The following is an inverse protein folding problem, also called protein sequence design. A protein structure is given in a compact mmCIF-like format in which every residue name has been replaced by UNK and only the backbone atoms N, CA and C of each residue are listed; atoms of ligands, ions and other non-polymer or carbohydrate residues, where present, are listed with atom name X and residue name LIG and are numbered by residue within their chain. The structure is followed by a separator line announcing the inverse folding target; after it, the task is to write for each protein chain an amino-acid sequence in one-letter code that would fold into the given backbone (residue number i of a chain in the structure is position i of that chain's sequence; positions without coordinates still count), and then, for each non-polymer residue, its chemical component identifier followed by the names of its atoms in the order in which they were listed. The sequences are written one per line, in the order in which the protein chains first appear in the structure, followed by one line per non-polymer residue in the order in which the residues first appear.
data_IF_097315103287
#
_entry.id   IF_097315103287
#
_cell.length_a   1.000
_cell.length_b   1.000
_cell.length_c   1.000
_cell.angle_alpha   90.00
_cell.angle_beta   90.00
_cell.angle_gamma   90.00
#
_symmetry.space_group_name_H-M   'P 1'
#
loop_
_entity.id
_entity.type
_entity.pdbx_description
1 polymer ?
#
# COMPACT_ATOMS: atom_id res chain seq x y z
N UNK A 1 -31.51 -3.84 -12.01
CA UNK A 1 -30.78 -4.77 -12.85
C UNK A 1 -29.48 -5.09 -12.85
N UNK A 2 -29.01 -6.08 -12.20
CA UNK A 2 -27.73 -6.28 -12.10
C UNK A 2 -27.23 -6.95 -13.29
N UNK A 3 -25.88 -5.96 -13.35
CA UNK A 3 -25.22 -6.95 -15.51
C UNK A 3 -24.88 -7.80 -14.86
N UNK A 4 -24.59 -9.90 -15.52
CA UNK A 4 -24.45 -10.57 -15.61
C UNK A 4 -23.28 -11.16 -15.93
N UNK A 5 -22.47 -9.99 -15.81
CA UNK A 5 -20.83 -9.99 -16.50
C UNK A 5 -19.92 -9.81 -14.80
N UNK A 6 -19.36 -10.88 -14.79
CA UNK A 6 -18.01 -10.25 -13.68
C UNK A 6 -17.31 -9.21 -14.16
N UNK A 7 -17.81 -8.31 -12.87
CA UNK A 7 -16.82 -7.11 -13.12
C UNK A 7 -15.50 -7.03 -13.07
N UNK A 8 -14.88 -6.69 -14.63
CA UNK A 8 -13.45 -6.55 -14.87
C UNK A 8 -12.79 -6.13 -14.16
N UNK A 9 -11.41 -7.20 -13.41
CA UNK A 9 -10.93 -6.25 -12.12
C UNK A 9 -10.08 -5.14 -13.24
N UNK A 10 -10.44 -3.76 -12.01
CA UNK A 10 -10.27 -2.43 -11.96
C UNK A 10 -8.90 -2.16 -12.40
N UNK A 11 -8.62 -1.71 -13.79
CA UNK A 11 -7.31 -1.18 -14.03
C UNK A 11 -6.77 0.65 -14.11
N UNK A 12 -6.02 0.83 -14.70
CA UNK A 12 -5.64 2.04 -15.12
C UNK A 12 -6.83 2.74 -15.81
N UNK A 13 -7.63 2.46 -15.92
CA UNK A 13 -9.12 3.30 -16.79
C UNK A 13 -10.04 3.61 -15.42
N UNK A 14 -9.80 3.11 -14.09
CA UNK A 14 -10.40 3.40 -12.99
C UNK A 14 -9.56 3.59 -11.79
N UNK A 15 -8.74 4.52 -11.96
CA UNK A 15 -7.70 4.74 -11.15
C UNK A 15 -8.88 4.63 -9.27
N UNK A 16 -9.29 5.13 -9.32
CA UNK A 16 -10.35 4.61 -7.78
C UNK A 16 -11.07 3.23 -7.50
N UNK A 17 -10.97 2.40 -8.66
CA UNK A 17 -11.46 1.41 -7.99
C UNK A 17 -9.97 0.41 -7.94
N UNK A 18 -8.78 1.06 -9.04
CA UNK A 18 -7.58 0.09 -8.33
C UNK A 18 -6.99 0.56 -7.28
N UNK A 19 -7.03 1.60 -6.63
CA UNK A 19 -6.86 2.15 -5.47
C UNK A 19 -7.53 1.46 -4.03
N UNK A 20 -8.53 1.06 -3.87
CA UNK A 20 -9.81 0.36 -3.58
C UNK A 20 -9.32 -1.28 -3.40
N UNK A 21 -9.01 -1.76 -4.87
CA UNK A 21 -8.31 -3.34 -5.21
C UNK A 21 -7.21 -3.05 -4.70
N UNK A 22 -5.95 -2.28 -4.41
CA UNK A 22 -4.71 -2.11 -3.22
C UNK A 22 -5.42 -2.37 -2.09
N UNK A 23 -6.07 -1.70 -1.49
CA UNK A 23 -6.90 -1.74 -0.19
C UNK A 23 -7.50 -3.10 0.25
N UNK A 24 -8.04 -4.07 -0.33
CA UNK A 24 -7.90 -5.29 -0.44
C UNK A 24 -6.83 -5.91 -0.28
N UNK A 25 -5.98 -5.99 -1.02
CA UNK A 25 -4.72 -6.81 -1.13
C UNK A 25 -3.71 -6.78 0.08
N UNK A 26 -4.07 -4.94 0.50
CA UNK A 26 -3.33 -4.61 1.30
C UNK A 26 -4.28 -5.70 3.36
N UNK A 27 -4.87 -5.80 3.10
CA UNK A 27 -5.61 -6.11 4.21
C UNK A 27 -5.25 -7.54 4.16
N UNK A 28 -5.51 -8.61 2.72
CA UNK A 28 -5.04 -9.68 2.57
C UNK A 28 -3.60 -9.91 3.26
N UNK A 29 -2.57 -8.95 2.38
CA UNK A 29 -1.30 -8.83 3.25
C UNK A 29 -0.93 -9.05 4.63
N UNK A 30 -1.82 -8.18 5.49
CA UNK A 30 -1.93 -7.30 6.96
C UNK A 30 -2.26 -8.78 7.79
N UNK A 31 -3.16 -9.39 7.09
CA UNK A 31 -3.93 -10.63 7.85
C UNK A 31 -2.49 -11.68 7.44
N UNK A 32 -2.05 -11.90 6.74
CA UNK A 32 -0.83 -12.98 6.40
C UNK A 32 0.25 -12.59 7.15
N UNK A 33 0.42 -11.25 6.77
CA UNK A 33 1.25 -10.99 8.09
C UNK A 33 1.49 -11.34 10.05
N UNK A 34 0.04 -10.96 9.97
CA UNK A 34 -0.46 -11.75 12.04
C UNK A 34 -0.13 -13.50 11.99
N UNK A 35 -0.89 -14.25 11.13
CA UNK A 35 -0.67 -15.74 10.70
C UNK A 35 0.72 -16.05 10.67
N UNK A 36 1.60 -15.27 9.70
CA UNK A 36 3.00 -15.85 9.81
C UNK A 36 3.74 -15.48 11.54
N UNK A 37 3.35 -13.77 11.86
CA UNK A 37 3.96 -13.81 13.51
C UNK A 37 3.86 -14.78 14.40
N UNK A 38 2.51 -15.25 14.31
CA UNK A 38 2.17 -16.63 15.58
C UNK A 38 2.84 -17.90 15.00
N UNK A 39 3.18 -17.57 13.68
CA UNK A 39 3.44 -19.49 13.65
C UNK A 39 5.05 -19.25 13.15
N UNK A 40 5.98 -18.11 13.06
CA UNK A 40 7.45 -18.16 13.00
C UNK A 40 7.88 -18.88 14.83
N UNK A 41 9.18 -19.65 14.58
CA UNK A 41 10.00 -19.80 16.08
C UNK A 41 10.66 -18.52 16.64
N UNK A 42 11.03 -18.43 17.57
CA UNK A 42 11.69 -17.38 18.10
C UNK A 42 13.34 -17.71 17.29
N UNK A 43 13.89 -19.19 17.25
CA UNK A 43 15.25 -19.39 16.75
C UNK A 43 14.79 -20.29 15.88
N UNK A 44 15.67 -21.15 14.65
CA UNK A 44 16.18 -22.10 14.07
C UNK A 44 15.53 -21.99 12.79
N UNK A 45 15.01 -23.29 12.79
CA UNK A 45 14.81 -23.33 11.00
C UNK A 45 13.13 -23.25 10.90
N UNK A 46 12.78 -22.41 10.02
CA UNK A 46 11.82 -21.79 9.58
C UNK A 46 11.44 -22.51 8.33
N UNK A 47 10.00 -23.33 8.50
CA UNK A 47 9.65 -24.05 7.44
C UNK A 47 8.92 -23.01 5.72
N UNK A 48 9.34 -24.14 4.58
CA UNK A 48 9.22 -23.80 3.47
C UNK A 48 8.12 -22.99 3.32
N UNK A 49 6.89 -22.60 3.96
CA UNK A 49 5.36 -22.02 3.94
C UNK A 49 5.67 -20.89 4.32
N UNK A 50 6.24 -20.96 5.78
CA UNK A 50 6.25 -19.35 6.67
C UNK A 50 7.87 -18.65 5.58
N UNK A 51 8.53 -19.17 5.28
CA UNK A 51 9.53 -18.40 3.94
C UNK A 51 8.88 -17.92 2.87
N UNK A 52 7.70 -18.84 2.42
CA UNK A 52 6.90 -17.68 1.46
C UNK A 52 6.66 -16.77 1.62
N UNK A 53 5.34 -16.70 2.65
CA UNK A 53 4.49 -16.12 3.42
C UNK A 53 5.95 -14.38 3.25
N UNK A 54 6.71 -14.72 4.43
CA UNK A 54 7.57 -13.89 4.72
C UNK A 54 7.89 -13.47 3.51
N UNK A 55 8.47 -13.99 2.28
CA UNK A 55 8.65 -12.75 1.01
C UNK A 55 7.80 -12.51 0.48
N UNK A 56 6.60 -12.93 0.43
CA UNK A 56 5.35 -12.28 -0.09
C UNK A 56 4.72 -11.22 0.60
N UNK A 57 4.84 -11.23 1.89
CA UNK A 57 4.70 -9.90 2.78
C UNK A 57 5.65 -9.01 2.49
N UNK A 58 6.69 -9.08 2.58
CA UNK A 58 8.07 -8.79 2.36
C UNK A 58 7.83 -7.74 1.36
N UNK A 59 7.78 -8.25 -0.26
CA UNK A 59 7.62 -8.09 -1.85
C UNK A 59 6.69 -7.11 -1.41
N UNK A 60 5.46 -7.33 -1.20
CA UNK A 60 4.36 -6.62 -1.18
C UNK A 60 4.39 -5.10 -0.57
N UNK A 61 4.74 -4.95 0.41
CA UNK A 61 4.98 -4.09 1.61
C UNK A 61 5.91 -3.04 1.12
N UNK A 62 6.99 -3.84 0.47
CA UNK A 62 8.17 -2.89 0.22
C UNK A 62 8.17 -2.23 -1.73
N UNK A 63 7.17 -2.73 -2.16
CA UNK A 63 7.09 -2.24 -3.44
C UNK A 63 5.55 -1.64 -3.99
N UNK A 64 4.52 -2.64 -3.61
CA UNK A 64 3.28 -2.17 -4.22
C UNK A 64 2.68 -1.04 -3.13
N UNK A 65 2.93 -1.14 -1.81
CA UNK A 65 2.96 -0.32 -0.97
C UNK A 65 3.01 1.34 -0.94
N UNK A 66 4.31 1.02 -1.01
CA UNK A 66 4.86 2.55 -1.76
C UNK A 66 4.35 3.04 -2.81
N UNK A 67 4.17 2.60 -3.58
CA UNK A 67 3.67 3.06 -4.96
C UNK A 67 2.50 3.58 -4.99
N UNK A 68 1.35 3.03 -3.97
CA UNK A 68 0.35 3.51 -3.74
C UNK A 68 0.24 4.66 -3.04
N UNK A 69 0.31 4.75 -2.10
CA UNK A 69 1.04 6.19 -1.18
C UNK A 69 1.36 7.38 -2.05
N UNK A 70 2.87 6.87 -3.27
CA UNK A 70 2.87 7.82 -3.88
C UNK A 70 1.49 8.43 -5.28
N UNK A 71 0.87 7.57 -5.69
CA UNK A 71 -0.49 8.02 -6.53
C UNK A 71 -1.24 9.02 -5.63
N UNK A 72 -1.66 8.45 -4.41
CA UNK A 72 -2.35 9.69 -4.04
C UNK A 72 -1.47 10.81 -3.52
N UNK A 73 -0.27 10.75 -3.10
CA UNK A 73 0.32 11.95 -2.66
C UNK A 73 0.45 13.10 -3.74
N UNK A 74 1.01 12.43 -5.17
CA UNK A 74 1.32 12.70 -6.27
C UNK A 74 0.12 13.06 -7.04
N UNK A 75 -0.59 12.45 -7.34
CA UNK A 75 -1.86 12.78 -8.02
C UNK A 75 -3.48 12.89 -7.50
N UNK A 76 -3.57 12.30 -6.32
CA UNK A 76 -5.22 12.81 -5.61
C UNK A 76 -4.65 13.86 -4.87
N UNK A 77 -3.89 13.99 -3.86
CA UNK A 77 -4.03 14.79 -2.82
C UNK A 77 -3.85 16.26 -3.68
N UNK A 78 -2.81 16.54 -4.17
CA UNK A 78 -2.57 18.14 -5.08
C UNK A 78 -3.43 18.40 -5.66
N UNK A 79 -4.34 17.71 -6.14
CA UNK A 79 -6.09 18.16 -6.82
C UNK A 79 -7.07 18.50 -5.33
N UNK A 80 -6.78 17.69 -4.60
CA UNK A 80 -8.42 17.93 -4.08
C UNK A 80 -8.00 18.71 -2.44
N UNK A 81 -7.17 18.94 -2.28
CA UNK A 81 -6.23 19.59 -1.18
C UNK A 81 -7.09 21.07 -0.70
N UNK A 82 -7.37 21.61 -2.03
CA UNK A 82 -8.24 23.06 -1.79
C UNK A 82 -9.12 23.23 -1.84
N UNK A 83 -10.13 21.96 -2.04
CA UNK A 83 -11.41 21.99 -2.58
C UNK A 83 -12.47 22.33 -0.86
N UNK A 84 -11.58 21.95 0.07
CA UNK A 84 -12.47 22.24 1.29
C UNK A 84 -11.38 22.67 2.64
N UNK A 85 -11.90 23.04 3.60
CA UNK A 85 -10.48 22.93 4.62
C UNK A 85 -10.98 21.54 5.41
N UNK A 86 -12.28 20.94 5.67
CA UNK A 86 -12.60 19.64 5.92
C UNK A 86 -11.29 18.75 4.81
N UNK A 87 -11.15 18.94 3.58
CA UNK A 87 -10.35 17.86 3.14
C UNK A 87 -8.80 18.16 3.25
N UNK A 88 -8.45 19.40 3.37
CA UNK A 88 -7.66 19.64 4.08
C UNK A 88 -6.70 18.69 5.32
N UNK A 89 -7.52 19.03 6.10
CA UNK A 89 -6.77 18.24 7.56
C UNK A 89 -7.38 16.58 7.20
N UNK A 90 -7.59 16.28 6.20
CA UNK A 90 -8.03 14.62 6.17
C UNK A 90 -6.95 14.58 5.41
N UNK A 91 -6.20 15.35 4.35
CA UNK A 91 -4.78 14.87 3.52
C UNK A 91 -3.66 14.98 4.67
N UNK A 92 -3.85 15.97 5.48
CA UNK A 92 -2.98 16.13 5.81
C UNK A 92 -2.87 14.92 7.20
N UNK A 93 -4.05 14.40 8.07
CA UNK A 93 -3.80 13.06 8.61
C UNK A 93 -3.67 11.97 7.84
N UNK A 94 -4.25 12.13 6.51
CA UNK A 94 -3.63 10.81 5.92
C UNK A 94 -2.20 10.24 5.40
N UNK A 95 -1.51 11.61 5.35
CA UNK A 95 0.32 11.78 5.18
C UNK A 95 0.86 11.23 6.38
N UNK A 96 0.28 11.99 7.46
CA UNK A 96 0.94 11.65 8.75
C UNK A 96 0.83 9.97 9.24
N UNK A 97 -0.37 9.15 8.51
CA UNK A 97 -0.64 7.59 8.91
C UNK A 97 0.27 7.28 7.81
N UNK A 98 0.55 7.81 6.51
CA UNK A 98 1.41 7.32 5.54
C UNK A 98 2.82 7.67 6.17
N UNK A 99 3.79 8.31 6.59
CA UNK A 99 4.74 8.15 7.39
C UNK A 99 4.54 7.57 8.76
N UNK A 100 3.56 7.22 9.43
CA UNK A 100 3.73 6.10 10.35
C UNK A 100 3.93 4.83 9.84
N UNK A 101 3.31 4.46 9.19
CA UNK A 101 3.09 2.84 8.91
C UNK A 101 4.43 2.32 7.72
N UNK A 102 5.48 3.62 7.04
CA UNK A 102 6.49 3.22 6.94
C UNK A 102 7.35 3.07 7.84
N UNK A 103 7.32 4.14 8.81
CA UNK A 103 8.56 3.81 10.14
C UNK A 103 8.07 2.66 10.56
N UNK A 104 7.29 2.03 10.84
CA UNK A 104 6.94 0.79 11.22
C UNK A 104 6.93 -0.27 10.49
N UNK A 105 6.86 -0.31 9.33
CA UNK A 105 7.16 -1.17 8.24
C UNK A 105 8.81 -1.17 8.08
N UNK A 106 9.46 -0.47 8.04
CA UNK A 106 10.80 -0.49 8.31
C UNK A 106 11.60 -1.17 9.56
N UNK A 107 10.82 -0.87 10.32
CA UNK A 107 11.35 -1.49 11.66
C UNK A 107 10.57 -3.35 11.47
N UNK A 108 10.02 -3.83 10.85
CA UNK A 108 9.83 -4.87 10.91
C UNK A 108 10.31 -5.53 9.78
N UNK A 109 10.30 -4.84 8.20
CA UNK A 109 11.41 -5.85 6.85
C UNK A 109 11.93 -6.43 7.02
N UNK A 110 13.49 -5.98 8.10
CA UNK A 110 14.52 -7.06 8.43
C UNK A 110 14.14 -8.38 8.51
N UNK A 111 13.20 -8.37 9.56
CA UNK A 111 12.82 -9.70 10.39
C UNK A 111 12.18 -10.51 9.36
N UNK A 112 11.57 -10.40 8.44
CA UNK A 112 10.96 -11.15 6.95
C UNK A 112 11.83 -11.27 6.29
N UNK A 113 13.22 -10.57 6.04
CA UNK A 113 13.89 -11.17 5.35
C UNK A 113 14.77 -12.32 5.98
N UNK A 114 14.91 -12.18 7.15
CA UNK A 114 15.71 -13.73 8.39
C UNK A 114 14.81 -13.99 9.04
N UNK A 115 13.69 -14.64 8.82
CA UNK A 115 12.69 -14.98 10.00
C UNK A 115 13.49 -16.09 10.73
N UNK A 116 14.23 -16.49 10.63
CA UNK A 116 15.12 -17.88 11.58
C UNK A 116 15.69 -17.04 12.79
N UNK A 117 15.96 -15.74 12.59
CA UNK A 117 16.86 -14.57 13.28
C UNK A 117 16.31 -14.16 14.56
N UNK A 118 15.16 -14.27 14.30
CA UNK A 118 13.83 -13.29 15.29
C UNK A 118 14.30 -13.34 16.76
N UNK A 119 15.55 -12.72 17.46
CA UNK A 119 15.78 -13.00 18.87
C UNK A 119 14.74 -12.43 19.40
N UNK A 120 14.06 -11.47 19.49
CA UNK A 120 13.00 -11.18 20.39
C UNK A 120 10.92 -11.55 19.69
N UNK A 121 11.01 -12.33 19.68
CA UNK A 121 9.62 -13.07 19.13
C UNK A 121 8.77 -12.64 19.65
N UNK A 122 8.67 -12.05 20.91
CA UNK A 122 7.19 -11.54 21.37
C UNK A 122 7.52 -10.10 21.03
N UNK A 123 8.22 -9.28 20.99
CA UNK A 123 8.10 -8.07 19.99
C UNK A 123 7.87 -7.98 18.79
N UNK A 124 8.31 -9.13 18.04
CA UNK A 124 7.94 -8.98 16.42
C UNK A 124 6.12 -8.97 16.49
N UNK A 125 5.81 -10.47 17.01
CA UNK A 125 4.41 -10.06 16.88
C UNK A 125 3.75 -9.35 17.41
N UNK A 126 3.91 -8.17 18.34
CA UNK A 126 3.25 -7.08 18.76
C UNK A 126 3.75 -6.58 17.49
N UNK A 127 4.60 -5.86 16.85
CA UNK A 127 4.73 -4.25 16.34
C UNK A 127 3.61 -5.07 14.80
N UNK A 128 4.23 -6.54 14.33
CA UNK A 128 3.16 -6.81 13.22
C UNK A 128 1.55 -6.93 13.60
N UNK A 129 1.16 -7.02 14.56
CA UNK A 129 -0.45 -6.66 15.03
C UNK A 129 -0.33 -5.20 15.06
N UNK A 130 0.34 -4.48 15.71
CA UNK A 130 0.45 -3.03 15.24
C UNK A 130 0.36 -2.12 14.24
N UNK A 131 0.98 -2.45 13.40
CA UNK A 131 1.42 -2.22 11.92
C UNK A 131 -0.02 -2.93 11.14
N UNK A 132 -0.79 -4.35 11.72
CA UNK A 132 -2.06 -4.38 10.91
C UNK A 132 -3.31 -4.02 11.11
N UNK A 133 -3.41 -2.99 12.31
CA UNK A 133 -4.46 -2.61 13.08
C UNK A 133 -4.04 -0.92 12.37
N UNK A 134 -3.09 -0.56 12.69
CA UNK A 134 -3.15 0.79 11.81
C UNK A 134 -2.94 0.43 10.69
N UNK A 135 -3.01 -0.30 9.67
CA UNK A 135 -3.03 -0.03 8.40
C UNK A 135 -4.71 -0.19 8.05
N UNK A 136 -5.41 -0.95 8.74
CA UNK A 136 -7.21 -0.97 8.72
C UNK A 136 -7.26 0.23 8.59
N UNK A 137 -7.39 0.60 10.20
CA UNK A 137 -7.58 2.35 10.63
C UNK A 137 -7.62 3.01 9.47
N UNK A 138 -6.32 2.95 9.00
CA UNK A 138 -5.66 3.91 7.47
C UNK A 138 -6.74 3.90 6.40
N UNK A 139 -6.71 2.86 6.28
CA UNK A 139 -7.69 2.47 4.94
C UNK A 139 -8.98 2.79 5.08
N UNK A 140 -9.53 1.98 5.73
CA UNK A 140 -10.85 2.71 6.63
C UNK A 140 -11.55 4.43 6.71
N UNK A 141 -10.43 4.74 7.11
CA UNK A 141 -10.41 6.10 7.22
C UNK A 141 -10.84 7.21 5.89
N UNK A 142 -9.03 6.65 5.01
CA UNK A 142 -9.41 6.74 3.54
C UNK A 142 -10.67 6.67 2.42
N UNK A 143 -10.85 5.15 2.48
CA UNK A 143 -12.06 5.21 1.99
C UNK A 143 -13.39 5.66 2.73
N UNK A 144 -13.96 5.84 3.67
CA UNK A 144 -14.64 6.78 4.16
C UNK A 144 -14.77 7.96 4.25
N UNK A 145 -13.70 8.90 4.29
CA UNK A 145 -13.43 10.28 4.24
C UNK A 145 -12.94 11.10 3.32
N UNK A 146 -11.95 10.13 2.28
CA UNK A 146 -11.37 10.89 1.18
C UNK A 146 -11.64 10.15 -0.26
N UNK A 147 -11.26 8.96 -0.27
CA UNK A 147 -12.30 8.32 -1.58
C UNK A 147 -13.59 8.65 -2.07
N UNK A 148 -14.48 8.28 -1.46
CA UNK A 148 -15.82 8.93 -1.29
C UNK A 148 -15.78 9.95 -1.84
N UNK A 149 -15.91 11.01 -0.93
CA UNK A 149 -15.43 12.47 -1.54
C UNK A 149 -14.73 12.54 -3.54
N UNK A 150 -13.30 11.93 -3.14
CA UNK A 150 -12.78 11.94 -4.46
C UNK A 150 -13.63 11.37 -5.70
N UNK A 151 -13.83 10.52 -5.90
CA UNK A 151 -15.13 10.20 -6.46
C UNK A 151 -16.34 11.34 -7.42
N UNK A 152 -16.91 12.16 -6.25
CA UNK A 152 -17.62 12.99 -6.75
C UNK A 152 -17.42 14.43 -6.84
N UNK A 153 -15.82 14.79 -6.91
CA UNK A 153 -15.10 15.78 -7.05
C UNK A 153 -14.23 15.83 -8.21
N UNK A 154 -13.46 15.17 -8.68
CA UNK A 154 -12.82 14.64 -9.73
C UNK A 154 -13.50 14.52 -11.32
N UNK A 155 -13.19 15.01 -12.06
CA UNK A 155 -13.84 15.02 -13.38
C UNK A 155 -13.36 13.80 -14.12
N UNK A 156 -14.00 13.49 -15.12
CA UNK A 156 -13.61 12.03 -16.02
C UNK A 156 -12.63 12.32 -16.81
N UNK A 157 -11.85 13.71 -17.23
CA UNK A 157 -10.61 14.06 -17.32
C UNK A 157 -9.35 13.81 -16.32
N UNK A 158 -9.89 14.57 -15.16
CA UNK A 158 -8.63 14.29 -14.11
C UNK A 158 -8.66 13.10 -13.75
N UNK A 159 -9.82 11.84 -13.89
CA UNK A 159 -9.17 10.57 -13.23
C UNK A 159 -8.36 10.12 -14.42
N UNK A 160 -8.74 10.20 -16.17
CA UNK A 160 -7.73 9.63 -17.07
C UNK A 160 -6.67 9.93 -16.99
N UNK A 161 -6.37 11.25 -16.42
CA UNK A 161 -4.59 12.14 -16.36
C UNK A 161 -4.20 11.19 -15.24
N UNK A 162 -4.81 11.28 -14.17
CA UNK A 162 -3.98 10.52 -12.90
C UNK A 162 -4.27 8.62 -13.04
N UNK A 163 -5.19 8.19 -13.74
CA UNK A 163 -4.77 6.45 -14.14
C UNK A 163 -3.61 6.51 -14.77
N UNK A 164 -3.28 7.58 -16.24
CA UNK A 164 -1.89 7.19 -16.70
C UNK A 164 -0.85 7.21 -16.25
N UNK A 165 -0.84 8.43 -15.14
CA UNK A 165 0.54 9.07 -14.13
C UNK A 165 0.81 7.67 -13.40
N UNK A 166 -0.77 7.03 -12.86
CA UNK A 166 -0.01 5.69 -11.96
C UNK A 166 0.55 4.42 -12.56
N UNK A 167 0.00 4.21 -14.29
CA UNK A 167 0.20 3.32 -15.12
C UNK A 167 2.04 3.72 -15.57
N UNK A 168 2.53 4.69 -15.68
CA UNK A 168 3.28 5.23 -15.81
C UNK A 168 4.71 4.88 -14.55
N UNK A 169 3.97 5.60 -13.37
CA UNK A 169 4.71 4.88 -11.92
C UNK A 169 5.27 3.11 -12.56
N UNK A 170 4.36 2.64 -12.82
CA UNK A 170 4.59 1.03 -12.90
C UNK A 170 5.68 0.63 -13.79
N UNK A 171 5.77 1.30 -14.85
CA UNK A 171 6.58 0.70 -16.18
C UNK A 171 8.20 1.04 -15.53
N UNK A 172 9.22 -0.35 -16.30
CA UNK A 172 10.55 0.12 -16.04
C UNK A 172 10.82 1.58 -16.62
N UNK A 173 11.63 2.05 -15.62
CA UNK A 173 12.09 3.41 -15.65
C UNK A 173 13.21 3.04 -17.27
N UNK A 174 13.05 3.54 -18.16
CA UNK A 174 14.16 3.41 -19.37
C UNK A 174 15.22 3.88 -18.55
N UNK A 175 16.73 3.59 -18.46
CA UNK A 175 17.91 4.60 -18.27
C UNK A 175 17.90 5.63 -19.03
N UNK A 176 18.31 6.75 -18.22
CA UNK A 176 18.21 7.84 -19.18
C UNK A 176 19.54 7.85 -20.18
N UNK A 177 18.98 8.59 -20.84
CA UNK A 177 20.33 8.91 -21.91
C UNK A 177 22.02 9.28 -21.80
N UNK A 178 21.29 10.39 -20.53
CA UNK A 178 22.88 10.27 -19.96
C UNK A 178 23.88 8.97 -18.91
N UNK A 179 23.07 7.88 -18.48
CA UNK A 179 23.39 6.68 -18.50
C UNK A 179 24.14 6.15 -19.52
N UNK A 180 23.59 5.90 -20.98
CA UNK A 180 23.81 5.49 -22.28
C UNK A 180 24.96 5.76 -22.67
N UNK A 181 25.33 7.27 -22.00
CA UNK A 181 26.75 7.74 -22.87
C UNK A 181 28.03 7.66 -21.51
N UNK A 182 27.45 7.04 -20.89
CA UNK A 182 28.71 6.90 -19.65
C UNK A 182 29.41 5.11 -19.93
N UNK A 183 29.40 4.45 -21.14
CA UNK A 183 30.10 3.91 -21.76
C UNK A 183 31.38 3.99 -22.72
#
# INVERSE_FOLDING_TARGET
MSSPFPETAPDFSDPLGLLLACHGRMREHAGLLERLAEHLPEQGEVDAEARQAARSVHTYFSTAAPLHHLDEERELFPRLVRTSLKMAETIHHLREDHQALDRQWQSLAPALRQPGTIEDLAAFQRQAREFAEALREHLAYEEENFLELARHLLSSRELKEIGRAMQERRQPQEPSMEEYLRV
#
